data_IF_005728211137
#
_entry.id   IF_005728211137
#
_cell.length_a   1.000
_cell.length_b   1.000
_cell.length_c   1.000
_cell.angle_alpha   90.00
_cell.angle_beta   90.00
_cell.angle_gamma   90.00
#
_symmetry.space_group_name_H-M   'P 1'
#
loop_
_entity.id
_entity.type
_entity.pdbx_description
1 polymer ?
#
# COMPACT_ATOMS: atom_id res chain seq x y z
N UNK A 1 -16.14 38.34 11.52
CA UNK A 1 -16.13 37.40 12.03
C UNK A 1 -15.36 36.44 11.23
N UNK A 2 -16.26 36.14 10.39
CA UNK A 2 -15.75 35.30 9.34
C UNK A 2 -14.62 35.48 8.01
N UNK A 3 -14.28 36.54 7.48
CA UNK A 3 -13.13 37.41 7.33
C UNK A 3 -11.79 37.21 7.87
N UNK A 4 -12.12 37.16 9.10
CA UNK A 4 -10.94 37.90 9.87
C UNK A 4 -10.49 36.54 10.48
N UNK A 5 -11.32 34.81 10.59
CA UNK A 5 -10.65 33.90 10.53
C UNK A 5 -9.98 33.30 9.18
N UNK A 6 -10.67 33.46 8.14
CA UNK A 6 -9.78 33.96 6.77
C UNK A 6 -8.74 34.10 6.65
N UNK A 7 -8.60 34.98 6.72
CA UNK A 7 -7.42 35.77 6.81
C UNK A 7 -6.09 35.49 7.70
N UNK A 8 -6.84 35.09 9.24
CA UNK A 8 -5.81 34.13 10.27
C UNK A 8 -5.21 32.67 9.53
N UNK A 9 -6.21 32.40 8.79
CA UNK A 9 -5.43 31.01 8.40
C UNK A 9 -4.35 31.12 6.99
N UNK A 10 -4.96 31.76 6.75
CA UNK A 10 -4.05 32.37 5.08
C UNK A 10 -2.21 32.60 5.57
N UNK A 11 -2.37 33.32 6.63
CA UNK A 11 -1.48 34.22 7.35
C UNK A 11 -0.44 32.92 8.16
N UNK A 12 -1.34 32.37 8.65
CA UNK A 12 -0.64 31.34 9.33
C UNK A 12 -0.15 30.26 8.38
N UNK A 13 -0.99 29.94 7.26
CA UNK A 13 -0.29 29.11 6.54
C UNK A 13 0.63 29.31 5.80
N UNK A 14 0.69 30.76 5.17
CA UNK A 14 2.22 31.27 4.96
C UNK A 14 3.04 31.30 5.56
N UNK A 15 3.23 31.91 6.82
CA UNK A 15 4.11 31.33 8.26
C UNK A 15 4.78 30.12 8.19
N UNK A 16 4.09 28.93 8.32
CA UNK A 16 4.30 27.40 8.08
C UNK A 16 4.96 27.40 6.75
N UNK A 17 4.76 27.60 6.04
CA UNK A 17 5.46 27.01 4.28
C UNK A 17 6.34 28.00 4.62
N UNK A 18 6.68 29.04 4.76
CA UNK A 18 8.23 29.77 5.02
C UNK A 18 8.69 29.11 6.19
N UNK A 19 8.67 28.18 6.96
CA UNK A 19 9.47 27.72 7.78
C UNK A 19 10.39 26.81 6.97
N UNK A 20 11.71 26.85 7.82
CA UNK A 20 12.55 25.81 7.13
C UNK A 20 12.18 23.97 7.72
N UNK A 21 12.06 23.21 6.76
CA UNK A 21 11.59 21.95 7.29
C UNK A 21 13.14 21.22 7.66
N UNK A 22 13.27 21.41 8.98
CA UNK A 22 14.75 19.75 9.20
C UNK A 22 14.55 18.60 8.84
N UNK A 23 15.47 18.95 8.10
CA UNK A 23 15.42 17.43 7.61
C UNK A 23 16.44 16.62 8.65
N UNK A 24 16.08 15.27 9.25
CA UNK A 24 17.18 14.97 10.02
C UNK A 24 17.46 13.53 9.90
N UNK A 25 16.80 13.07 8.47
CA UNK A 25 16.55 11.82 8.46
C UNK A 25 16.31 11.81 6.35
N UNK A 26 17.03 11.05 5.86
CA UNK A 26 17.08 11.40 4.38
C UNK A 26 17.24 9.42 3.82
N UNK A 27 16.36 8.94 3.18
CA UNK A 27 16.62 7.43 2.55
C UNK A 27 16.53 7.37 0.91
N UNK A 28 17.35 6.72 0.78
CA UNK A 28 17.00 6.67 -0.85
C UNK A 28 16.33 5.49 -1.09
N UNK A 29 15.08 6.05 -1.47
CA UNK A 29 13.77 5.24 -1.71
C UNK A 29 13.35 5.13 -3.71
N UNK A 30 13.40 4.20 -3.85
CA UNK A 30 12.59 3.83 -4.82
C UNK A 30 11.12 3.30 -4.53
N UNK A 31 10.60 3.25 -6.00
CA UNK A 31 8.87 2.87 -6.40
C UNK A 31 8.98 2.17 -7.72
N UNK A 32 8.43 1.10 -7.08
CA UNK A 32 8.78 -0.16 -8.79
C UNK A 32 6.89 -0.22 -9.26
N UNK A 33 6.70 0.15 -10.43
CA UNK A 33 5.59 0.28 -11.46
C UNK A 33 5.65 -0.57 -12.28
N UNK A 34 5.01 -1.79 -11.71
CA UNK A 34 4.54 -3.10 -12.82
C UNK A 34 4.00 -3.22 -14.36
N UNK A 35 2.99 -1.71 -14.22
CA UNK A 35 1.97 -1.61 -14.99
C UNK A 35 1.42 -2.88 -15.87
N UNK A 36 0.98 -3.64 -15.04
CA UNK A 36 0.16 -4.83 -15.46
C UNK A 36 -1.73 -4.62 -14.99
N UNK A 37 -2.14 -4.56 -16.56
CA UNK A 37 -3.68 -4.64 -16.36
C UNK A 37 -4.73 -5.54 -15.15
N UNK A 38 -5.58 -5.70 -14.76
CA UNK A 38 -6.21 -5.78 -14.20
C UNK A 38 -6.33 -7.39 -14.49
N UNK A 39 -6.96 -7.80 -15.82
CA UNK A 39 -7.66 -8.84 -16.47
C UNK A 39 -6.35 -9.79 -16.39
N UNK A 40 -5.02 -9.19 -17.21
CA UNK A 40 -3.92 -9.80 -17.16
C UNK A 40 -3.27 -10.26 -15.74
N UNK A 41 -3.47 -9.30 -14.74
CA UNK A 41 -2.91 -9.81 -13.36
C UNK A 41 -3.16 -11.09 -12.60
N UNK A 42 -4.95 -11.46 -13.07
CA UNK A 42 -5.77 -12.35 -12.27
C UNK A 42 -6.14 -13.31 -13.64
N UNK A 43 -4.96 -13.30 -14.88
CA UNK A 43 -5.41 -14.62 -15.43
C UNK A 43 -4.09 -15.87 -14.98
N UNK A 44 -4.88 -16.73 -15.15
CA UNK A 44 -4.51 -18.21 -15.02
C UNK A 44 -2.88 -18.30 -15.38
N UNK A 45 -1.72 -18.67 -14.70
CA UNK A 45 -0.42 -19.09 -15.19
C UNK A 45 0.67 -18.15 -15.37
N UNK A 46 0.23 -16.54 -14.95
CA UNK A 46 0.81 -15.36 -15.19
C UNK A 46 1.59 -14.62 -14.14
N UNK A 47 1.25 -15.55 -12.67
CA UNK A 47 1.61 -15.39 -11.75
C UNK A 47 3.61 -15.19 -11.90
N UNK A 48 4.39 -16.78 -12.28
CA UNK A 48 5.92 -16.91 -12.03
C UNK A 48 5.87 -15.33 -13.19
N UNK A 49 5.72 -14.85 -14.48
CA UNK A 49 5.96 -14.07 -15.19
C UNK A 49 6.13 -12.83 -14.58
N UNK A 50 4.59 -12.75 -13.52
CA UNK A 50 4.76 -11.23 -13.10
C UNK A 50 5.54 -11.29 -11.65
N UNK A 51 6.06 -12.15 -11.40
CA UNK A 51 6.93 -12.57 -10.35
C UNK A 51 8.08 -12.24 -10.79
N UNK A 52 8.57 -12.48 -11.91
CA UNK A 52 9.69 -12.54 -12.89
C UNK A 52 9.92 -11.03 -13.29
N UNK A 53 8.90 -10.33 -13.95
CA UNK A 53 8.84 -8.55 -13.56
C UNK A 53 9.15 -7.72 -12.73
N UNK A 54 8.47 -8.49 -11.95
CA UNK A 54 8.82 -7.12 -10.17
C UNK A 54 9.81 -7.65 -9.51
N UNK A 55 10.52 -9.14 -9.65
CA UNK A 55 12.34 -9.43 -9.44
C UNK A 55 13.04 -8.62 -10.22
N UNK A 56 13.09 -8.41 -11.69
CA UNK A 56 14.08 -7.82 -12.14
C UNK A 56 13.99 -6.54 -11.95
N UNK A 57 12.59 -5.74 -11.96
CA UNK A 57 12.93 -4.21 -11.90
C UNK A 57 13.13 -3.93 -9.99
N UNK A 58 12.91 -4.84 -9.02
CA UNK A 58 13.27 -4.41 -7.46
C UNK A 58 14.91 -4.76 -7.89
N UNK A 59 15.07 -5.40 -8.71
CA UNK A 59 17.08 -5.55 -8.98
C UNK A 59 17.66 -4.93 -9.51
N UNK A 60 16.49 -3.79 -10.44
CA UNK A 60 17.44 -2.70 -11.44
C UNK A 60 17.75 -1.66 -10.12
N UNK A 61 16.98 -1.27 -9.34
CA UNK A 61 16.05 -0.49 -8.19
C UNK A 61 17.57 -0.66 -7.37
N UNK A 62 17.54 -1.97 -6.47
CA UNK A 62 18.98 -1.76 -5.30
C UNK A 62 20.15 -1.67 -6.24
N UNK A 63 20.52 -2.36 -7.35
CA UNK A 63 21.71 -2.00 -8.05
C UNK A 63 22.06 -0.76 -8.39
N UNK A 64 20.64 0.24 -8.60
CA UNK A 64 20.62 1.59 -8.59
C UNK A 64 21.38 2.32 -7.45
N UNK A 65 20.98 1.47 -6.40
CA UNK A 65 21.47 2.14 -4.90
C UNK A 65 20.37 2.72 -3.74
N UNK A 66 19.12 2.10 -4.23
CA UNK A 66 17.80 2.10 -3.32
C UNK A 66 17.97 1.74 -2.12
N UNK A 67 17.60 2.01 -0.88
CA UNK A 67 17.71 1.72 0.44
C UNK A 67 16.70 1.02 0.75
N UNK A 68 15.49 1.68 0.43
CA UNK A 68 14.07 0.97 0.78
C UNK A 68 13.23 0.98 -0.91
N UNK A 69 12.72 -0.51 -1.24
CA UNK A 69 12.24 -0.49 -2.64
C UNK A 69 10.53 -0.60 -2.03
N UNK A 70 9.68 -0.24 -2.72
CA UNK A 70 8.65 0.00 -2.51
C UNK A 70 7.76 -0.64 -3.64
N UNK A 71 6.87 -1.76 -3.69
CA UNK A 71 6.31 -2.02 -4.37
C UNK A 71 4.56 -2.07 -4.41
N UNK A 72 3.89 -2.29 -5.58
CA UNK A 72 2.59 -1.79 -5.09
C UNK A 72 1.64 -3.11 -4.47
N UNK A 73 0.38 -2.86 -4.40
CA UNK A 73 -0.97 -3.56 -3.53
C UNK A 73 -0.30 -5.07 -4.10
N UNK A 74 -0.88 -5.89 -3.74
CA UNK A 74 -0.94 -7.07 -4.08
C UNK A 74 0.41 -7.10 -5.18
N UNK A 75 0.99 -7.11 -5.01
CA UNK A 75 2.38 -6.41 -6.74
C UNK A 75 1.96 -8.07 -7.38
N UNK A 76 2.45 -9.24 -6.71
CA UNK A 76 2.39 -10.62 -7.49
C UNK A 76 1.21 -11.06 -6.67
N UNK A 77 0.14 -11.72 -7.87
CA UNK A 77 -0.64 -12.03 -7.81
C UNK A 77 -0.87 -14.19 -6.84
N UNK A 78 -0.38 -13.96 -5.87
CA UNK A 78 0.01 -15.36 -4.97
C UNK A 78 -0.18 -14.93 -3.72
N UNK A 79 -0.60 -16.02 -3.01
CA UNK A 79 -0.44 -15.95 -1.64
C UNK A 79 0.97 -16.12 -0.68
N UNK A 80 1.41 -14.85 0.18
CA UNK A 80 2.44 -14.65 0.82
C UNK A 80 2.68 -16.28 1.60
N UNK A 81 3.97 -16.67 1.02
CA UNK A 81 4.44 -17.96 2.32
C UNK A 81 5.78 -17.47 2.86
N UNK A 82 6.31 -17.26 3.84
CA UNK A 82 7.49 -17.48 4.30
C UNK A 82 8.79 -18.28 3.71
N UNK A 83 8.02 -19.63 3.31
CA UNK A 83 9.16 -20.53 2.71
C UNK A 83 8.64 -20.43 1.52
N UNK A 84 7.77 -19.72 0.56
CA UNK A 84 7.42 -19.50 -1.00
C UNK A 84 8.34 -19.12 -1.91
N UNK A 85 8.47 -18.99 -2.91
CA UNK A 85 9.07 -18.28 -4.18
C UNK A 85 8.72 -17.23 -3.94
N UNK A 86 8.06 -16.31 -3.50
CA UNK A 86 8.12 -14.89 -3.27
C UNK A 86 8.79 -14.20 -2.15
N UNK A 87 8.78 -15.06 -1.37
CA UNK A 87 9.82 -14.20 -0.29
C UNK A 87 10.93 -14.90 -0.15
N UNK A 88 11.37 -16.15 -0.92
CA UNK A 88 12.66 -16.33 -1.37
C UNK A 88 13.59 -15.42 -2.16
N UNK A 89 12.46 -15.06 -3.43
CA UNK A 89 13.02 -14.15 -4.57
C UNK A 89 13.49 -12.57 -3.68
N UNK A 90 12.40 -11.82 -2.71
CA UNK A 90 13.14 -10.65 -2.27
C UNK A 90 13.98 -11.04 -1.14
N UNK A 91 14.08 -11.87 -0.37
CA UNK A 91 14.79 -12.05 0.56
C UNK A 91 16.22 -12.19 -0.37
N UNK A 92 16.52 -13.04 -1.09
CA UNK A 92 18.06 -13.02 -1.99
C UNK A 92 18.23 -11.91 -2.13
N UNK A 93 17.24 -10.66 -3.12
CA UNK A 93 17.42 -9.56 -3.49
C UNK A 93 17.86 -8.55 -1.81
N UNK A 94 17.13 -8.48 -1.16
CA UNK A 94 17.10 -7.57 -0.15
C UNK A 94 18.57 -7.83 0.56
N UNK A 95 19.08 -9.51 0.82
CA UNK A 95 20.46 -9.75 1.81
C UNK A 95 21.88 -9.40 0.21
N UNK A 96 21.68 -9.45 -0.86
CA UNK A 96 22.56 -9.35 -2.24
C UNK A 96 23.07 -7.57 -2.10
N UNK A 97 21.63 -7.11 -2.37
CA UNK A 97 22.15 -5.72 -2.45
C UNK A 97 21.83 -4.70 -0.83
N UNK A 98 21.61 -5.10 0.34
CA UNK A 98 21.60 -4.55 1.60
C UNK A 98 20.45 -3.76 1.76
N UNK A 99 19.39 -4.28 0.90
CA UNK A 99 17.92 -3.25 1.15
C UNK A 99 16.74 -3.60 1.82
N UNK A 100 15.85 -2.98 1.96
CA UNK A 100 14.48 -3.00 2.52
C UNK A 100 13.69 -3.11 1.17
N UNK A 101 13.06 -4.32 1.43
CA UNK A 101 12.05 -4.47 0.19
C UNK A 101 10.52 -4.53 0.94
N UNK A 102 10.17 -3.61 0.92
CA UNK A 102 8.42 -3.11 1.05
C UNK A 102 7.28 -3.46 -0.01
N UNK A 103 6.05 -4.42 0.54
CA UNK A 103 5.32 -4.63 -0.75
C UNK A 103 3.83 -4.77 0.07
N UNK A 104 2.56 -4.78 -0.94
CA UNK A 104 1.51 -5.10 -0.48
C UNK A 104 1.74 -7.06 -1.14
N UNK A 105 1.33 -7.78 -0.22
CA UNK A 105 0.82 -8.94 -0.40
C UNK A 105 -0.22 -9.38 -0.38
N UNK A 106 -0.71 -10.83 -0.97
CA UNK A 106 -2.17 -10.98 -0.20
C UNK A 106 -1.61 -12.25 0.66
N UNK A 107 -2.34 -12.77 2.30
CA UNK A 107 -2.42 -13.53 3.18
C UNK A 107 -3.46 -14.40 3.11
N UNK A 108 -3.41 -15.47 3.35
CA UNK A 108 -4.45 -16.78 3.61
C UNK A 108 -4.21 -17.14 4.88
N UNK A 109 -5.45 -16.84 5.78
CA UNK A 109 -5.22 -17.38 7.12
C UNK A 109 -7.00 -18.64 7.27
N UNK A 110 -6.67 -19.81 6.94
CA UNK A 110 -7.48 -20.79 7.07
C UNK A 110 -8.50 -20.71 5.34
N UNK A 111 -9.89 -19.94 5.73
CA UNK A 111 -10.81 -19.70 4.60
C UNK A 111 -10.42 -18.45 4.28
N UNK A 112 -10.47 -17.27 5.12
CA UNK A 112 -10.14 -16.08 4.88
C UNK A 112 -8.97 -15.66 4.15
N UNK A 113 -9.06 -14.54 3.20
CA UNK A 113 -8.03 -14.02 2.61
C UNK A 113 -8.13 -12.56 3.18
N UNK A 114 -6.45 -11.70 3.82
CA UNK A 114 -6.36 -10.62 3.97
C UNK A 114 -5.50 -9.80 2.76
N UNK A 115 -5.76 -8.81 2.72
CA UNK A 115 -4.74 -7.95 1.77
C UNK A 115 -3.67 -7.01 2.76
N UNK A 116 -2.56 -7.17 2.91
CA UNK A 116 -1.48 -6.93 3.64
C UNK A 116 -0.41 -6.00 2.95
N UNK A 117 0.63 -5.25 4.02
CA UNK A 117 1.57 -5.03 3.38
C UNK A 117 2.83 -5.44 4.56
N UNK A 118 3.91 -5.97 4.49
CA UNK A 118 5.12 -6.48 5.14
C UNK A 118 6.33 -6.00 4.38
N UNK A 119 7.37 -5.65 4.82
CA UNK A 119 8.74 -5.92 4.20
C UNK A 119 9.64 -6.80 4.78
N UNK A 120 10.66 -7.26 3.77
CA UNK A 120 12.12 -8.18 3.57
C UNK A 120 13.08 -7.17 3.92
N UNK A 121 13.60 -7.90 5.00
CA UNK A 121 15.11 -7.08 5.48
C UNK A 121 16.41 -7.47 4.74
N UNK A 122 17.25 -6.74 5.01
CA UNK A 122 18.67 -7.36 4.38
C UNK A 122 18.83 -8.54 5.27
N UNK A 123 18.79 -8.92 6.18
CA UNK A 123 18.98 -10.45 7.21
C UNK A 123 17.95 -11.17 6.72
N UNK A 124 16.96 -11.06 6.19
CA UNK A 124 16.33 -11.97 5.60
C UNK A 124 14.62 -12.49 6.55
N UNK A 125 14.62 -11.36 7.69
CA UNK A 125 13.45 -11.08 8.77
C UNK A 125 12.57 -10.61 7.67
N UNK A 126 11.33 -10.55 8.54
CA UNK A 126 10.06 -10.12 8.10
C UNK A 126 9.22 -8.99 8.97
N UNK A 127 9.42 -7.95 8.42
CA UNK A 127 8.12 -6.74 9.44
C UNK A 127 6.87 -7.83 10.08
N UNK A 128 6.80 -7.26 11.12
CA UNK A 128 5.20 -7.16 11.53
C UNK A 128 4.26 -6.89 10.42
N UNK A 129 3.12 -7.94 10.32
CA UNK A 129 2.68 -7.29 9.40
C UNK A 129 1.13 -6.02 9.53
N UNK A 130 1.12 -5.24 8.59
CA UNK A 130 -0.24 -4.18 8.45
C UNK A 130 -1.63 -5.00 7.67
N UNK A 131 -2.62 -5.47 7.98
CA UNK A 131 -3.69 -5.81 7.07
C UNK A 131 -4.62 -4.50 6.96
N UNK A 132 -4.64 -4.42 5.61
CA UNK A 132 -5.70 -3.28 4.77
C UNK A 132 -7.22 -3.31 5.78
N UNK A 133 -7.71 -2.18 6.46
CA UNK A 133 -8.24 -1.86 7.36
C UNK A 133 -10.07 -1.35 6.96
N UNK A 134 -9.92 -0.59 5.75
CA UNK A 134 -11.04 -0.24 4.80
C UNK A 134 -10.75 -1.13 3.69
N UNK A 135 -11.72 -2.17 3.52
CA UNK A 135 -11.92 -3.38 2.18
C UNK A 135 -13.15 -2.07 1.31
N UNK A 136 -12.65 -2.43 -0.18
CA UNK A 136 -13.54 -1.73 -0.85
C UNK A 136 -15.17 -2.73 -1.40
N UNK A 137 -16.10 -1.52 -1.18
CA UNK A 137 -17.39 -2.55 -1.10
C UNK A 137 -17.44 -2.92 -2.63
N UNK A 138 -18.06 -4.30 -2.97
CA UNK A 138 -18.24 -4.93 -4.10
C UNK A 138 -16.95 -5.63 -4.96
N UNK A 139 -15.93 -4.67 -3.94
CA UNK A 139 -14.77 -5.36 -4.67
C UNK A 139 -13.53 -6.23 -4.16
N UNK A 140 -14.34 -6.28 -2.83
CA UNK A 140 -12.88 -6.84 -2.05
C UNK A 140 -14.24 -7.95 -0.58
N UNK A 141 -15.23 -7.09 -0.81
CA UNK A 141 -16.60 -7.59 -0.25
C UNK A 141 -18.00 -7.29 -0.50
N UNK A 142 -18.71 -8.00 0.02
CA UNK A 142 -20.10 -7.71 -0.55
C UNK A 142 -20.91 -7.10 0.91
N UNK A 143 -21.52 -5.64 0.61
CA UNK A 143 -22.24 -5.50 1.70
C UNK A 143 -23.21 -6.27 1.76
N UNK A 144 -23.51 -6.34 3.14
CA UNK A 144 -25.08 -6.87 3.58
C UNK A 144 -25.63 -7.97 2.84
N UNK A 145 -24.16 -8.74 2.39
CA UNK A 145 -24.19 -9.96 1.79
C UNK A 145 -25.38 -11.30 1.93
N UNK A 146 -25.68 -11.38 3.60
CA UNK A 146 -27.01 -12.50 3.87
C UNK A 146 -28.19 -12.02 3.46
N UNK A 147 -28.22 -10.97 3.52
CA UNK A 147 -29.79 -10.15 3.22
C UNK A 147 -29.64 -10.13 1.28
N UNK A 148 -28.27 -9.52 0.89
CA UNK A 148 -28.61 -9.70 -0.58
C UNK A 148 -28.73 -11.27 -0.85
N UNK A 149 -28.07 -12.61 -0.82
CA UNK A 149 -27.89 -13.65 -0.73
C UNK A 149 -29.76 -14.42 -1.10
N UNK A 150 -30.17 -13.39 0.46
CA UNK A 150 -31.61 -14.12 0.61
C UNK A 150 -32.50 -13.33 -0.68
N UNK A 151 -31.96 -12.11 -0.82
CA UNK A 151 -33.77 -11.48 -1.66
C UNK A 151 -32.71 -11.64 -3.38
N UNK A 152 -31.58 -12.01 -3.64
CA UNK A 152 -31.13 -12.51 -4.80
C UNK A 152 -30.19 -13.46 -5.34
N UNK A 153 -31.11 -14.54 -5.41
CA UNK A 153 -30.21 -16.10 -4.54
C UNK A 153 -29.48 -16.13 -5.81
N UNK A 154 -29.48 -15.44 -7.16
CA UNK A 154 -28.52 -15.48 -8.67
C UNK A 154 -27.08 -15.07 -8.38
N UNK A 155 -27.06 -14.18 -7.16
CA UNK A 155 -25.67 -13.67 -6.88
C UNK A 155 -24.68 -14.84 -5.98
N UNK A 156 -25.44 -15.89 -5.83
CA UNK A 156 -24.99 -16.96 -5.17
C UNK A 156 -23.49 -17.76 -6.55
N UNK A 157 -24.51 -17.85 -8.03
CA UNK A 157 -23.68 -18.41 -9.10
C UNK A 157 -22.99 -17.38 -9.33
N UNK A 158 -23.21 -15.76 -9.61
CA UNK A 158 -21.81 -14.90 -9.66
C UNK A 158 -20.46 -14.64 -9.34
N UNK A 159 -20.58 -15.68 -8.09
CA UNK A 159 -18.95 -15.93 -7.13
C UNK A 159 -18.81 -14.26 -7.14
N UNK A 160 -19.22 -13.33 -6.91
CA UNK A 160 -18.84 -12.55 -6.07
C UNK A 160 -18.52 -12.42 -5.05
N UNK A 161 -17.19 -12.23 -4.66
CA UNK A 161 -16.72 -12.67 -3.41
C UNK A 161 -15.90 -13.80 -3.11
N UNK A 162 -15.68 -14.82 -4.33
CA UNK A 162 -15.17 -15.87 -4.03
C UNK A 162 -13.73 -16.10 -2.65
N UNK A 163 -12.92 -15.17 -2.75
CA UNK A 163 -12.67 -14.90 -1.44
C UNK A 163 -13.09 -13.73 -0.70
N UNK A 164 -13.32 -13.85 0.52
CA UNK A 164 -14.24 -12.81 1.57
C UNK A 164 -12.72 -12.07 2.38
N UNK A 165 -12.37 -11.31 2.14
CA UNK A 165 -11.42 -10.58 2.48
C UNK A 165 -11.86 -10.07 4.09
N UNK A 166 -11.13 -9.89 4.93
CA UNK A 166 -11.09 -9.52 6.35
C UNK A 166 -10.75 -8.80 6.65
N UNK A 167 -11.04 -7.36 6.90
CA UNK A 167 -10.04 -5.96 7.39
C UNK A 167 -9.55 -6.75 8.75
N UNK A 168 -8.49 -5.86 8.49
CA UNK A 168 -7.62 -5.62 9.87
C UNK A 168 -8.15 -4.49 11.18
N UNK A 169 -7.74 -4.84 12.04
CA UNK A 169 -8.23 -4.38 13.37
C UNK A 169 -7.02 -3.16 13.56
N UNK A 170 -5.80 -3.56 13.46
CA UNK A 170 -4.47 -2.48 14.17
C UNK A 170 -3.85 -1.69 12.78
N UNK A 171 -3.63 -0.43 13.84
CA UNK A 171 -2.52 0.24 13.54
C UNK A 171 -1.29 -0.10 13.67
N UNK A 172 -0.61 -0.81 12.38
CA UNK A 172 0.86 -1.14 12.59
C UNK A 172 1.77 -0.60 11.96
N UNK A 173 2.60 -0.05 12.81
CA UNK A 173 3.87 0.59 12.10
C UNK A 173 5.17 -0.27 11.69
N UNK A 174 5.37 0.05 10.66
CA UNK A 174 6.72 -0.84 10.48
C UNK A 174 7.93 -0.28 10.42
N UNK A 175 9.13 -0.30 10.81
CA UNK A 175 10.19 0.47 10.65
C UNK A 175 11.04 -0.18 9.33
N UNK A 176 11.01 0.66 7.97
CA UNK A 176 11.90 1.04 7.14
C UNK A 176 13.07 1.74 7.35
N UNK A 177 14.19 0.86 6.74
CA UNK A 177 15.21 1.84 7.08
C UNK A 177 15.69 2.62 7.88
N UNK A 178 15.06 1.68 9.12
CA UNK A 178 15.45 2.59 10.65
C UNK A 178 14.31 3.79 10.72
N UNK A 179 13.37 4.45 9.79
CA UNK A 179 11.99 4.95 9.84
C UNK A 179 10.56 4.03 10.31
N UNK A 180 10.39 4.64 11.59
CA UNK A 180 9.25 4.33 11.59
C UNK A 180 7.82 4.49 10.65
N UNK A 181 7.26 3.60 9.92
CA UNK A 181 6.60 4.03 8.72
C UNK A 181 5.11 3.40 8.97
N UNK A 182 4.10 4.10 8.73
CA UNK A 182 2.69 3.96 8.92
C UNK A 182 2.42 3.49 7.66
N UNK A 183 1.81 2.09 7.15
CA UNK A 183 1.49 1.41 5.98
C UNK A 183 0.03 1.73 5.58
N UNK A 184 -0.59 2.34 4.54
CA UNK A 184 -1.94 2.41 4.25
C UNK A 184 -1.93 1.48 2.23
N UNK A 185 -3.12 0.81 2.28
CA UNK A 185 -3.32 -0.06 1.54
C UNK A 185 -4.36 0.41 0.47
N UNK A 186 -4.44 0.97 -0.67
CA UNK A 186 -5.26 1.38 -1.59
C UNK A 186 -6.25 2.01 -1.02
N UNK A 187 -7.33 1.76 -1.19
CA UNK A 187 -8.44 2.91 -0.31
C UNK A 187 -7.94 3.20 1.45
N UNK A 188 -7.61 2.45 1.87
CA UNK A 188 -7.15 3.27 3.21
C UNK A 188 -6.61 4.92 3.55
N UNK A 189 -5.95 5.18 2.28
CA UNK A 189 -5.17 6.25 1.58
C UNK A 189 -6.18 7.52 1.75
N UNK A 190 -7.79 6.97 1.40
CA UNK A 190 -9.02 8.39 1.20
C UNK A 190 -9.54 8.60 2.42
N UNK A 191 -8.82 7.74 3.61
CA UNK A 191 -9.29 7.52 5.14
C UNK A 191 -8.41 8.78 6.36
N UNK A 192 -8.55 10.17 6.67
CA UNK A 192 -7.88 10.80 6.99
C UNK A 192 -7.15 9.83 8.60
N UNK A 193 -7.94 9.23 8.94
CA UNK A 193 -8.28 8.97 10.92
C UNK A 193 -7.23 7.98 10.62
N UNK A 194 -6.47 6.89 10.00
CA UNK A 194 -5.85 6.31 9.14
C UNK A 194 -4.35 6.31 9.27
N UNK A 195 -4.15 7.13 8.45
CA UNK A 195 -2.91 8.38 8.56
C UNK A 195 -2.59 8.98 9.59
N UNK A 196 -3.62 9.42 10.67
CA UNK A 196 -3.59 10.14 12.08
C UNK A 196 -3.14 9.40 12.61
N UNK A 197 -3.84 8.52 12.83
CA UNK A 197 -3.33 7.05 13.76
C UNK A 197 -2.03 6.65 13.96
N UNK A 198 -1.62 6.05 12.34
CA UNK A 198 -0.41 5.37 12.13
C UNK A 198 0.89 6.64 12.87
N UNK A 199 0.57 7.87 12.83
CA UNK A 199 1.82 8.99 13.16
C UNK A 199 1.28 9.12 14.56
N UNK A 200 -0.11 9.25 15.22
CA UNK A 200 0.38 8.58 16.53
C UNK A 200 0.85 7.55 17.40
N UNK A 201 0.61 6.39 16.95
CA UNK A 201 1.34 5.49 17.10
C UNK A 201 2.88 5.24 16.73
N UNK A 202 3.66 6.48 16.17
CA UNK A 202 5.28 6.84 16.29
C UNK A 202 5.32 6.83 14.67
N UNK A 203 4.45 6.73 13.34
CA UNK A 203 4.85 6.82 12.11
C UNK A 203 5.48 8.27 11.79
N UNK A 204 7.03 8.03 11.40
CA UNK A 204 7.65 9.33 10.37
C UNK A 204 7.25 9.64 8.82
N UNK A 205 6.96 8.33 8.46
CA UNK A 205 6.73 8.48 7.40
C UNK A 205 5.58 7.55 6.75
N UNK A 206 4.69 7.31 5.87
CA UNK A 206 3.46 6.62 5.53
C UNK A 206 3.81 6.04 4.01
N UNK A 207 3.43 5.54 3.59
CA UNK A 207 3.64 4.20 2.78
C UNK A 207 2.43 3.84 2.21
N UNK A 208 2.44 4.30 0.95
CA UNK A 208 0.98 3.97 0.53
C UNK A 208 1.24 2.84 -0.81
N UNK A 209 0.67 1.73 -0.85
CA UNK A 209 0.72 0.49 -1.56
C UNK A 209 -0.54 0.69 -2.17
N UNK A 210 -0.77 0.73 -3.46
CA UNK A 210 -2.05 0.34 -4.32
C UNK A 210 -2.10 -0.08 -5.67
N UNK A 211 -3.13 -1.14 -6.36
CA UNK A 211 -3.10 -1.25 -7.37
C UNK A 211 -4.33 -0.37 -8.31
N UNK A 212 -4.07 0.81 -9.11
CA UNK A 212 -4.86 2.10 -9.68
C UNK A 212 -6.02 1.32 -10.78
N UNK A 213 -5.63 0.12 -10.84
CA UNK A 213 -5.45 -0.49 -12.76
C UNK A 213 -7.36 -0.67 -12.72
N UNK A 214 -8.13 -0.54 -11.99
CA UNK A 214 -9.19 -0.82 -11.53
C UNK A 214 -10.24 0.89 -12.25
N UNK A 215 -8.90 1.80 -12.37
CA UNK A 215 -10.02 3.02 -12.46
C UNK A 215 -10.01 3.11 -14.37
N UNK A 216 -9.06 2.20 -15.00
CA UNK A 216 -8.86 2.59 -15.93
C UNK A 216 -8.20 4.10 -16.70
N UNK A 217 -8.34 4.52 -17.74
CA UNK A 217 -8.04 5.92 -17.59
C UNK A 217 -8.45 6.84 -17.34
N UNK A 218 -9.26 7.24 -16.45
CA UNK A 218 -9.92 7.79 -15.81
C UNK A 218 -9.34 9.17 -14.77
N UNK A 219 -9.95 10.48 -14.57
CA UNK A 219 -10.19 10.57 -12.99
C UNK A 219 -9.72 10.59 -12.29
N UNK A 220 -10.16 8.97 -12.00
CA UNK A 220 -9.95 8.63 -10.33
C UNK A 220 -8.35 8.55 -9.97
N UNK A 221 -7.88 7.98 -11.47
CA UNK A 221 -6.15 8.00 -10.90
C UNK A 221 -5.20 9.33 -10.09
N UNK A 222 -5.80 10.36 -10.71
CA UNK A 222 -5.10 11.48 -9.97
C UNK A 222 -6.09 11.58 -9.06
N UNK A 223 -7.32 12.03 -8.44
CA UNK A 223 -8.03 11.45 -7.39
C UNK A 223 -7.81 10.82 -6.23
N UNK A 224 -7.47 9.81 -6.54
CA UNK A 224 -6.78 9.20 -5.38
C UNK A 224 -5.49 9.64 -5.27
N UNK A 225 -4.51 9.64 -6.13
CA UNK A 225 -3.05 9.96 -5.90
C UNK A 225 -2.88 11.20 -4.83
N UNK A 226 -4.25 12.59 -5.32
CA UNK A 226 -4.51 13.42 -4.57
C UNK A 226 -4.17 12.95 -2.94
N UNK A 227 -5.30 12.05 -2.56
CA UNK A 227 -5.24 11.59 -1.53
C UNK A 227 -4.24 11.83 -0.45
N UNK A 228 -2.94 10.72 -1.34
CA UNK A 228 -1.69 10.71 -0.66
C UNK A 228 -1.30 11.76 -0.39
N UNK A 229 -1.09 13.44 -1.22
CA UNK A 229 -0.55 14.81 -0.74
C UNK A 229 -1.26 15.29 0.24
N UNK A 230 -2.60 14.70 0.34
CA UNK A 230 -3.26 15.50 1.75
C UNK A 230 -2.92 14.70 2.79
N UNK A 231 -2.44 13.47 2.91
CA UNK A 231 -2.49 12.61 4.06
C UNK A 231 -0.67 13.25 4.12
N UNK A 232 0.25 13.11 3.25
CA UNK A 232 1.20 13.99 3.69
C UNK A 232 1.33 15.28 4.51
N UNK A 233 0.55 16.65 3.89
CA UNK A 233 0.03 17.68 4.31
C UNK A 233 -0.80 17.88 5.42
N UNK A 234 -1.50 16.78 5.65
CA UNK A 234 -2.47 16.88 6.82
C UNK A 234 -1.51 16.55 8.44
N UNK A 235 -0.54 15.31 8.12
CA UNK A 235 0.08 15.11 9.11
C UNK A 235 1.84 15.77 9.23
N UNK A 236 2.28 16.63 7.89
CA UNK A 236 3.55 17.06 7.90
C UNK A 236 4.65 15.99 8.19
N UNK A 237 4.26 14.87 7.40
CA UNK A 237 5.17 13.61 7.10
C UNK A 237 5.33 13.38 5.54
N UNK A 238 6.23 13.34 5.43
CA UNK A 238 6.82 12.54 4.00
C UNK A 238 5.42 11.19 3.29
N UNK A 239 5.46 10.99 2.37
CA UNK A 239 4.52 9.74 1.54
C UNK A 239 5.16 9.38 0.63
N UNK A 240 5.21 8.02 0.70
CA UNK A 240 6.16 7.40 -0.71
C UNK A 240 4.91 6.36 -1.10
N UNK A 241 4.66 6.24 -2.29
CA UNK A 241 3.30 5.88 -2.75
C UNK A 241 3.97 4.79 -4.17
N UNK A 242 3.74 3.62 -4.15
CA UNK A 242 3.98 2.35 -5.45
C UNK A 242 2.70 2.40 -5.55
N UNK A 243 2.23 2.62 -6.76
CA UNK A 243 0.89 2.29 -7.91
C UNK A 243 1.52 1.20 -8.69
N UNK A 244 1.00 0.47 -9.09
CA UNK A 244 0.88 -0.71 -10.24
C UNK A 244 0.51 -0.13 -11.49
N UNK A 245 -0.23 0.56 -11.49
CA UNK A 245 -0.70 1.57 -12.67
C UNK A 245 -0.91 3.32 -12.43
N UNK A 246 -0.80 4.28 -12.66
CA UNK A 246 -1.60 5.51 -12.72
C UNK A 246 -0.54 6.32 -12.72
#
# INVERSE_FOLDING_TARGET
AGSALLAGNLTLGCILLALPVSETETIRAAVVQGNIGTSEKWESGRADEILSLYASLTEQAAAAGAELILLPESAVPIYFDENGVLYRTYARIAAEYGCTIATGVLVREGEVGRNAFLAVYPDGSISERYDKRHLVPFGEYLPFESLLKTLLPFLEDLNLGSTQFVAGEDSTVVPLCGIETGALICYDSIFPPLAAESIRSGAKLLAVVTNDSWFGDSAALSQHMSHSVLRAVENGVCVVRAANTG
#
